data_IF_984779588618
#
_entry.id   IF_984779588618
#
_cell.length_a   1.000
_cell.length_b   1.000
_cell.length_c   1.000
_cell.angle_alpha   90.00
_cell.angle_beta   90.00
_cell.angle_gamma   90.00
#
_symmetry.space_group_name_H-M   'P 1'
#
loop_
_entity.id
_entity.type
_entity.pdbx_description
1 polymer ?
#
# COMPACT_ATOMS: atom_id res chain seq x y z
N UNK A 1 27.12 41.12 10.12
CA UNK A 1 28.25 40.19 10.22
C UNK A 1 27.93 39.48 11.02
N UNK A 2 27.93 39.71 12.46
CA UNK A 2 27.95 38.99 13.68
C UNK A 2 27.03 39.07 13.59
N UNK A 3 25.71 39.30 13.35
CA UNK A 3 24.60 38.37 13.96
C UNK A 3 24.10 37.70 12.42
N UNK A 4 24.77 37.42 11.55
CA UNK A 4 24.78 36.10 10.37
C UNK A 4 25.75 34.62 10.93
N UNK A 5 26.42 35.12 11.95
CA UNK A 5 27.21 34.18 12.84
C UNK A 5 26.81 33.74 13.68
N UNK A 6 25.77 34.51 14.84
CA UNK A 6 25.59 34.09 15.72
C UNK A 6 23.93 33.02 15.22
N UNK A 7 23.12 33.67 13.90
CA UNK A 7 22.50 32.63 13.75
C UNK A 7 22.61 31.60 12.81
N UNK A 8 24.04 31.35 12.13
CA UNK A 8 24.65 30.05 12.02
C UNK A 8 25.02 29.17 13.51
N UNK A 9 25.71 29.94 14.16
CA UNK A 9 26.12 29.31 15.43
C UNK A 9 24.67 28.45 16.55
N UNK A 10 23.66 29.42 16.17
CA UNK A 10 22.35 28.69 16.46
C UNK A 10 21.50 27.62 15.75
N UNK A 11 22.25 27.47 14.18
CA UNK A 11 21.55 26.73 13.53
C UNK A 11 22.43 25.54 13.60
N UNK A 12 23.59 25.58 14.27
CA UNK A 12 24.57 24.61 14.06
C UNK A 12 24.19 23.20 14.78
N UNK A 13 23.95 23.75 15.68
CA UNK A 13 23.49 22.79 16.89
C UNK A 13 22.22 22.13 16.82
N UNK A 14 21.33 22.81 15.92
CA UNK A 14 19.46 22.05 15.21
C UNK A 14 20.30 21.58 14.20
N UNK A 15 21.14 21.81 12.65
CA UNK A 15 21.39 21.30 11.73
C UNK A 15 21.86 19.91 12.48
N UNK A 16 23.10 19.90 13.54
CA UNK A 16 23.73 18.67 13.43
C UNK A 16 22.77 17.53 14.49
N UNK A 17 21.61 18.05 14.62
CA UNK A 17 20.88 16.97 15.53
C UNK A 17 19.54 16.35 13.77
N UNK A 18 19.36 17.19 13.02
CA UNK A 18 18.54 17.00 11.59
C UNK A 18 19.89 16.11 11.38
N UNK A 19 21.45 16.75 10.58
CA UNK A 19 22.16 15.65 10.27
C UNK A 19 22.01 14.33 10.69
N UNK A 20 22.64 14.23 11.87
CA UNK A 20 22.51 12.75 12.67
C UNK A 20 21.29 11.85 12.47
N UNK A 21 19.76 12.70 12.82
CA UNK A 21 18.71 11.97 12.26
C UNK A 21 18.74 11.45 10.56
N UNK A 22 18.78 12.41 9.84
CA UNK A 22 19.08 12.21 8.17
C UNK A 22 19.70 10.77 8.53
N UNK A 23 21.52 10.87 8.90
CA UNK A 23 22.00 9.69 8.60
C UNK A 23 21.33 8.60 9.27
N UNK A 24 21.21 8.54 10.38
CA UNK A 24 20.23 7.21 10.91
C UNK A 24 19.46 6.63 9.97
N UNK A 25 18.33 7.55 9.29
CA UNK A 25 17.48 7.67 8.68
C UNK A 25 17.84 7.05 7.15
N UNK A 26 19.23 7.64 6.34
CA UNK A 26 19.59 6.77 5.30
C UNK A 26 20.38 5.75 5.44
N UNK A 27 21.25 5.21 6.43
CA UNK A 27 21.75 4.04 6.56
C UNK A 27 20.80 3.06 7.26
N UNK A 28 19.18 2.87 7.54
CA UNK A 28 18.47 2.16 7.94
C UNK A 28 17.66 1.83 6.31
N UNK A 29 16.97 3.17 5.38
CA UNK A 29 16.26 3.15 4.26
C UNK A 29 17.58 2.32 3.26
N UNK A 30 18.17 2.18 3.38
CA UNK A 30 19.25 1.40 2.33
C UNK A 30 19.50 0.35 2.98
N UNK A 31 19.41 -0.28 4.37
CA UNK A 31 19.42 -1.50 4.68
C UNK A 31 18.34 -2.09 4.53
N UNK A 32 16.90 -1.41 5.00
CA UNK A 32 15.85 -2.04 4.56
C UNK A 32 15.45 -2.00 2.85
N UNK A 33 15.83 -1.25 2.07
CA UNK A 33 15.95 -1.51 0.81
C UNK A 33 16.72 -2.70 0.32
N UNK A 34 17.92 -2.57 0.49
CA UNK A 34 18.81 -4.38 0.82
C UNK A 34 17.97 -5.29 0.92
N UNK A 35 17.43 -5.66 2.55
CA UNK A 35 16.27 -6.82 2.69
C UNK A 35 15.42 -6.94 1.67
N UNK A 36 14.72 -5.80 0.90
CA UNK A 36 13.37 -5.73 0.33
C UNK A 36 14.05 -6.63 -0.81
N UNK A 37 14.55 -5.94 -1.61
CA UNK A 37 15.11 -6.62 -2.78
C UNK A 37 16.08 -8.18 -2.27
N UNK A 38 16.47 -8.44 -1.73
CA UNK A 38 17.29 -9.93 -1.62
C UNK A 38 15.71 -10.80 -1.19
N UNK A 39 14.42 -10.41 -0.19
CA UNK A 39 13.74 -11.11 -0.39
C UNK A 39 12.68 -11.40 -1.39
N UNK A 40 12.67 -10.32 -1.92
CA UNK A 40 11.83 -10.21 -3.66
C UNK A 40 13.05 -11.49 -4.68
N UNK A 41 13.91 -11.27 -3.98
CA UNK A 41 15.13 -12.21 -5.84
C UNK A 41 14.86 -13.66 -4.92
N UNK A 42 15.26 -13.47 -3.54
CA UNK A 42 15.09 -14.90 -3.19
C UNK A 42 13.48 -15.77 -2.92
N UNK A 43 12.55 -14.91 -2.52
CA UNK A 43 11.31 -15.47 -2.10
C UNK A 43 9.97 -14.72 -2.95
N UNK A 44 10.17 -14.50 -4.26
CA UNK A 44 9.21 -13.54 -4.95
C UNK A 44 7.53 -14.50 -4.74
N UNK A 45 7.44 -15.33 -4.65
CA UNK A 45 5.69 -15.61 -4.35
C UNK A 45 5.34 -15.26 -2.41
N UNK A 46 6.18 -15.29 -1.87
CA UNK A 46 5.68 -14.63 -0.17
C UNK A 46 6.07 -13.19 -0.28
N UNK A 47 7.01 -12.63 -1.24
CA UNK A 47 6.73 -11.08 -1.27
C UNK A 47 5.71 -10.50 -1.94
N UNK A 48 5.33 -11.10 -3.40
CA UNK A 48 4.12 -10.95 -3.77
C UNK A 48 2.43 -10.84 -2.97
N UNK A 49 2.62 -12.01 -2.28
CA UNK A 49 1.60 -11.88 -1.27
C UNK A 49 1.76 -11.38 -0.50
N UNK A 50 2.68 -10.86 0.97
CA UNK A 50 2.70 -9.85 1.63
C UNK A 50 2.90 -8.42 1.00
N UNK A 51 3.26 -8.21 0.09
CA UNK A 51 2.70 -6.86 -0.39
C UNK A 51 1.61 -6.48 -1.28
N UNK A 52 1.02 -7.70 -1.60
CA UNK A 52 -0.97 -7.81 -2.42
C UNK A 52 -1.05 -7.60 -0.50
N UNK A 53 -0.99 -7.78 0.16
CA UNK A 53 -1.80 -7.81 1.55
C UNK A 53 -1.84 -6.60 2.29
N UNK A 54 -0.19 -6.10 1.86
CA UNK A 54 0.01 -4.44 2.75
C UNK A 54 -0.83 -3.52 1.86
N UNK A 55 -0.69 -3.65 0.67
CA UNK A 55 -1.89 -2.34 -0.18
C UNK A 55 -2.71 -2.49 -0.21
N UNK A 56 -3.52 -4.00 0.02
CA UNK A 56 -5.03 -4.13 0.44
C UNK A 56 -5.44 -3.51 1.61
N UNK A 57 -4.12 -3.74 2.51
CA UNK A 57 -5.11 -2.98 4.05
C UNK A 57 -4.33 -1.80 4.10
N UNK A 58 -3.00 -1.05 3.73
CA UNK A 58 -2.91 0.40 4.57
C UNK A 58 -4.43 1.24 3.96
N UNK A 59 -5.27 1.48 3.15
CA UNK A 59 -5.92 2.16 2.55
C UNK A 59 -7.33 2.00 3.81
N UNK A 60 -6.67 1.13 4.24
CA UNK A 60 -8.74 0.66 5.17
C UNK A 60 -7.79 1.11 6.37
N UNK A 61 -6.94 0.44 7.11
CA UNK A 61 -6.38 1.25 8.34
C UNK A 61 -6.23 2.67 8.44
N UNK A 62 -6.45 3.37 7.39
CA UNK A 62 -5.89 4.97 7.10
C UNK A 62 -7.19 5.69 6.98
N UNK A 63 -8.35 4.73 5.96
CA UNK A 63 -9.43 5.27 6.55
C UNK A 63 -10.31 4.98 7.34
N UNK A 64 -10.50 3.80 8.63
CA UNK A 64 -11.02 3.42 9.75
C UNK A 64 -10.35 4.77 10.79
N UNK A 65 -9.04 4.63 10.51
CA UNK A 65 -8.16 6.18 11.84
C UNK A 65 -9.10 7.10 11.36
N UNK A 66 -9.07 7.64 9.99
CA UNK A 66 -9.51 8.82 10.04
C UNK A 66 -11.48 9.11 9.72
N UNK A 67 -12.30 7.66 10.32
CA UNK A 67 -13.46 7.74 10.63
C UNK A 67 -14.37 7.91 9.41
N UNK A 68 -13.80 7.37 8.37
CA UNK A 68 -14.35 7.10 6.85
C UNK A 68 -15.32 6.29 6.93
N UNK A 69 -16.26 6.33 7.33
CA UNK A 69 -17.62 5.09 7.64
C UNK A 69 -17.83 4.57 5.92
N UNK A 70 -17.56 5.57 4.80
CA UNK A 70 -18.67 5.47 3.70
C UNK A 70 -17.26 4.59 3.34
N UNK A 71 -16.37 4.35 2.84
CA UNK A 71 -15.30 4.16 2.34
C UNK A 71 -14.85 2.42 2.90
N UNK A 72 -15.33 2.74 4.43
CA UNK A 72 -14.87 1.61 4.99
C UNK A 72 -16.11 0.20 4.58
N UNK A 73 -16.93 1.00 4.21
CA UNK A 73 -18.16 0.10 4.15
C UNK A 73 -17.99 -0.77 2.68
N UNK A 74 -17.86 0.38 2.05
CA UNK A 74 -17.33 -0.34 -0.02
C UNK A 74 -16.54 -1.29 0.21
N UNK A 75 -15.43 -0.73 0.59
CA UNK A 75 -14.51 -1.33 1.01
C UNK A 75 -14.16 -3.24 1.36
N UNK A 76 -15.57 -2.92 2.55
CA UNK A 76 -15.84 -4.29 3.25
C UNK A 76 -16.70 -5.28 1.92
N UNK A 77 -17.34 -4.71 1.12
CA UNK A 77 -18.42 -5.06 0.00
C UNK A 77 -17.21 -5.78 -0.58
N UNK A 78 -16.46 -4.94 -1.04
CA UNK A 78 -15.75 -4.95 -1.99
C UNK A 78 -14.93 -6.77 -2.01
N UNK A 79 -14.44 -6.28 -1.13
CA UNK A 79 -13.06 -7.31 -0.62
C UNK A 79 -14.12 -9.03 0.24
N UNK A 80 -15.40 -8.76 0.65
CA UNK A 80 -16.01 -10.06 0.80
C UNK A 80 -16.27 -10.78 -0.76
N UNK A 81 -16.81 -10.15 -1.56
CA UNK A 81 -17.18 -10.37 -2.70
C UNK A 81 -15.63 -10.92 -4.07
N UNK A 82 -14.73 -10.37 -3.51
CA UNK A 82 -13.60 -10.61 -4.10
C UNK A 82 -12.87 -11.69 -3.89
N UNK A 83 -12.87 -11.76 -2.26
CA UNK A 83 -12.44 -13.11 -1.92
C UNK A 83 -12.82 -14.14 -2.10
N UNK A 84 -14.37 -14.45 -2.13
CA UNK A 84 -14.92 -15.17 -2.75
C UNK A 84 -14.60 -15.73 -4.18
N UNK A 85 -14.81 -14.87 -5.16
CA UNK A 85 -14.08 -15.13 -6.46
C UNK A 85 -12.99 -15.72 -6.31
N UNK A 86 -11.61 -15.35 -5.73
CA UNK A 86 -10.53 -15.59 -5.44
C UNK A 86 -10.87 -17.33 -4.78
N UNK A 87 -11.68 -17.58 -3.92
CA UNK A 87 -11.96 -18.84 -3.26
C UNK A 87 -11.78 -19.56 -4.02
N UNK A 88 -13.16 -19.34 -4.63
CA UNK A 88 -13.52 -20.19 -6.74
C UNK A 88 -12.11 -20.49 -7.47
N UNK A 89 -11.43 -19.32 -7.67
CA UNK A 89 -10.68 -19.80 -8.92
C UNK A 89 -9.42 -20.42 -8.14
N UNK A 90 -9.38 -20.59 -6.78
CA UNK A 90 -8.14 -21.18 -5.59
C UNK A 90 -8.01 -22.58 -6.02
N UNK A 91 -9.38 -23.11 -6.19
CA UNK A 91 -9.68 -24.63 -6.07
C UNK A 91 -9.65 -25.18 -6.81
N UNK A 92 -9.04 -26.35 -6.92
CA UNK A 92 -8.76 -27.61 -8.26
C UNK A 92 -9.36 -28.69 -8.11
N UNK A 93 -9.93 -29.40 -8.62
CA UNK A 93 -10.19 -29.07 -10.37
C UNK A 93 -10.72 -27.92 -10.53
N UNK A 94 -10.68 -26.56 -11.33
CA UNK A 94 -11.10 -25.59 -11.61
C UNK A 94 -12.14 -25.93 -12.29
N UNK A 95 -13.74 -25.06 -12.12
CA UNK A 95 -14.90 -25.11 -12.57
C UNK A 95 -14.96 -24.62 -13.43
N UNK A 96 -15.52 -25.37 -14.74
CA UNK A 96 -15.55 -24.37 -15.98
C UNK A 96 -16.51 -22.69 -16.08
N UNK A 97 -17.22 -23.06 -15.17
CA UNK A 97 -18.21 -21.92 -14.43
C UNK A 97 -17.35 -20.70 -13.89
N UNK A 98 -16.44 -21.20 -13.16
CA UNK A 98 -15.54 -20.14 -12.47
C UNK A 98 -15.06 -18.97 -12.96
N UNK A 99 -14.18 -19.14 -14.53
CA UNK A 99 -13.73 -18.12 -14.97
C UNK A 99 -14.86 -17.08 -15.59
N UNK A 100 -15.75 -17.50 -16.14
CA UNK A 100 -16.98 -16.41 -15.84
C UNK A 100 -17.54 -15.75 -15.15
N UNK A 101 -17.49 -16.09 -13.67
CA UNK A 101 -17.56 -15.56 -12.44
C UNK A 101 -16.46 -14.51 -12.20
N UNK A 102 -14.99 -14.60 -12.49
CA UNK A 102 -14.29 -13.50 -12.00
C UNK A 102 -14.24 -12.40 -13.76
N UNK A 103 -14.53 -12.74 -14.88
CA UNK A 103 -14.71 -11.94 -15.66
C UNK A 103 -15.87 -11.29 -15.27
N UNK A 104 -17.38 -11.30 -14.87
CA UNK A 104 -18.46 -10.81 -14.84
C UNK A 104 -18.13 -9.81 -13.80
N UNK A 105 -17.23 -10.38 -12.32
CA UNK A 105 -17.32 -9.32 -11.44
C UNK A 105 -15.95 -8.42 -11.69
N UNK A 106 -14.69 -8.42 -12.35
CA UNK A 106 -14.22 -7.53 -12.72
C UNK A 106 -14.90 -6.61 -13.54
N UNK A 107 -15.70 -7.02 -14.76
CA UNK A 107 -15.67 -6.15 -15.85
C UNK A 107 -16.71 -4.98 -15.01
N UNK A 108 -18.11 -5.86 -13.57
CA UNK A 108 -18.69 -4.85 -13.88
C UNK A 108 -18.37 -3.44 -12.40
N UNK A 109 -16.60 -3.95 -11.93
CA UNK A 109 -15.97 -3.01 -10.75
C UNK A 109 -15.59 -1.92 -12.09
N UNK A 110 -14.86 -2.47 -13.01
CA UNK A 110 -14.64 -1.32 -14.00
C UNK A 110 -15.39 -0.25 -14.65
N UNK A 111 -17.16 -1.18 -14.96
CA UNK A 111 -18.16 -0.45 -15.24
C UNK A 111 -18.40 0.76 -14.40
N UNK A 112 -18.75 0.79 -13.09
CA UNK A 112 -18.86 1.30 -11.99
C UNK A 112 -17.82 2.54 -11.96
N UNK A 113 -16.52 1.95 -11.89
CA UNK A 113 -15.59 3.27 -11.71
C UNK A 113 -15.52 4.22 -13.23
N UNK A 114 -15.70 3.50 -13.92
CA UNK A 114 -15.65 4.42 -15.02
C UNK A 114 -17.02 5.05 -14.87
N UNK A 115 -17.77 4.77 -14.86
CA UNK A 115 -19.16 5.85 -15.14
C UNK A 115 -19.40 6.61 -13.38
N UNK A 116 -18.36 6.03 -12.80
CA UNK A 116 -17.73 7.04 -11.31
C UNK A 116 -16.92 8.12 -12.19
N UNK A 117 -16.47 7.43 -12.57
CA UNK A 117 -15.06 8.86 -13.17
C UNK A 117 -15.67 9.68 -14.21
N UNK A 118 -16.74 9.54 -14.70
CA UNK A 118 -17.54 10.49 -16.01
C UNK A 118 -18.23 11.79 -15.01
N UNK A 119 -18.84 10.86 -14.41
CA UNK A 119 -19.63 11.84 -13.09
C UNK A 119 -18.81 12.50 -12.36
N UNK A 120 -17.85 12.90 -11.85
CA UNK A 120 -16.83 13.63 -11.21
C UNK A 120 -16.22 14.40 -12.43
#
# INVERSE_FOLDING_TARGET
RVEHQMLHQKHQGHESMHAEMAIVLLVTLVVAQIFLVQWKTRHFKSYQKATLVGMWLIPVIISIKFSWWRFSAFWTIFSIITAFVVYKASRKPLSGSTPRWVYKWFLLLYKVSYASGIME
#
